data_IF_971075202851
#
_entry.id   IF_971075202851
#
_cell.length_a   1.000
_cell.length_b   1.000
_cell.length_c   1.000
_cell.angle_alpha   90.00
_cell.angle_beta   90.00
_cell.angle_gamma   90.00
#
_symmetry.space_group_name_H-M   'P 1'
#
loop_
_entity.id
_entity.type
_entity.pdbx_description
1 polymer ?
#
# COMPACT_ATOMS: atom_id res chain seq x y z
N UNK A 1 -14.53 32.86 -27.81
CA UNK A 1 -13.43 32.71 -26.87
C UNK A 1 -12.48 32.66 -27.92
N UNK A 2 -11.75 33.53 -26.74
CA UNK A 2 -10.16 34.20 -27.62
C UNK A 2 -9.39 33.43 -26.54
N UNK A 3 -8.51 32.06 -26.93
CA UNK A 3 -7.21 31.62 -25.95
C UNK A 3 -6.37 32.78 -26.50
N UNK A 4 -5.76 33.25 -25.16
CA UNK A 4 -4.37 34.14 -25.12
C UNK A 4 -3.33 33.42 -24.54
N UNK A 5 -2.07 33.89 -24.93
CA UNK A 5 -0.62 33.03 -24.28
C UNK A 5 -0.71 32.80 -23.01
N UNK A 6 -0.89 33.40 -22.04
CA UNK A 6 -1.26 33.20 -20.91
C UNK A 6 -2.15 32.12 -20.17
N UNK A 7 -3.11 31.70 -20.93
CA UNK A 7 -3.67 30.51 -20.69
C UNK A 7 -3.31 29.55 -20.97
N UNK A 8 -2.43 29.44 -21.82
CA UNK A 8 -1.69 28.33 -21.85
C UNK A 8 -0.51 28.21 -21.36
N UNK A 9 0.09 29.25 -20.66
CA UNK A 9 1.17 29.49 -19.54
C UNK A 9 1.00 28.96 -18.29
N UNK A 10 -0.65 29.08 -17.88
CA UNK A 10 -1.15 28.70 -16.71
C UNK A 10 -1.71 27.22 -17.02
N UNK A 11 -1.80 26.77 -17.90
CA UNK A 11 -1.98 24.95 -18.64
C UNK A 11 -0.84 24.43 -18.32
N UNK A 12 0.46 24.99 -18.74
CA UNK A 12 1.76 24.41 -18.34
C UNK A 12 2.19 24.23 -17.15
N UNK A 13 1.99 25.63 -16.34
CA UNK A 13 2.23 25.34 -14.88
C UNK A 13 1.72 24.43 -14.21
N UNK A 14 0.51 23.89 -14.30
CA UNK A 14 -0.51 22.93 -13.98
C UNK A 14 -0.20 21.55 -14.16
N UNK A 15 0.07 21.41 -15.34
CA UNK A 15 1.07 19.76 -15.90
C UNK A 15 2.00 20.21 -15.46
N UNK A 16 3.56 21.19 -15.20
CA UNK A 16 3.82 20.47 -14.56
C UNK A 16 3.95 20.32 -12.63
N UNK A 17 2.94 20.66 -12.48
CA UNK A 17 2.88 20.66 -10.71
C UNK A 17 2.14 19.03 -10.77
N UNK A 18 1.13 18.64 -11.62
CA UNK A 18 0.87 17.22 -11.55
C UNK A 18 1.70 16.61 -11.80
N UNK A 19 2.59 16.73 -13.10
CA UNK A 19 3.86 16.06 -13.09
C UNK A 19 4.89 15.80 -11.48
N UNK A 20 5.13 16.68 -10.46
CA UNK A 20 5.93 17.36 -9.79
C UNK A 20 5.22 15.75 -8.57
N UNK A 21 3.72 16.00 -8.54
CA UNK A 21 2.96 15.45 -7.34
C UNK A 21 3.15 14.32 -8.01
N UNK A 22 2.90 13.23 -8.80
CA UNK A 22 3.11 11.94 -9.29
C UNK A 22 4.53 11.54 -9.29
N UNK A 23 5.82 11.87 -9.52
CA UNK A 23 7.10 11.66 -9.86
C UNK A 23 6.98 11.56 -11.79
N UNK A 24 6.38 12.30 -12.18
CA UNK A 24 6.34 11.66 -13.79
C UNK A 24 7.34 12.56 -14.36
N UNK A 25 8.26 12.03 -15.08
CA UNK A 25 9.54 12.26 -15.68
C UNK A 25 8.93 12.80 -17.13
N UNK A 26 8.97 14.14 -17.44
CA UNK A 26 8.58 14.50 -19.33
C UNK A 26 9.13 15.90 -19.43
N UNK A 27 9.25 16.28 -20.69
CA UNK A 27 9.62 16.86 -21.17
C UNK A 27 8.95 18.45 -21.33
N UNK A 28 8.44 19.03 -20.35
CA UNK A 28 7.56 20.54 -20.46
C UNK A 28 8.33 21.17 -21.17
N UNK A 29 7.03 21.58 -22.38
CA UNK A 29 7.47 23.37 -22.80
C UNK A 29 7.46 24.26 -22.33
N UNK A 30 8.53 25.26 -22.56
CA UNK A 30 8.89 26.55 -22.24
C UNK A 30 7.74 26.94 -22.01
N UNK A 31 7.03 27.40 -20.64
CA UNK A 31 6.35 28.46 -20.52
C UNK A 31 6.72 30.16 -21.67
N UNK A 32 7.87 30.49 -21.56
CA UNK A 32 8.11 31.36 -22.10
C UNK A 32 7.91 31.28 -24.04
N UNK A 33 7.39 30.38 -24.46
CA UNK A 33 7.12 30.21 -25.54
C UNK A 33 5.71 30.82 -26.30
N UNK A 34 4.67 31.05 -24.86
CA UNK A 34 3.54 31.91 -24.77
C UNK A 34 3.54 33.06 -24.63
N UNK A 35 4.14 34.18 -24.70
CA UNK A 35 4.84 35.46 -23.95
C UNK A 35 3.06 36.17 -24.85
N UNK A 36 2.43 37.11 -23.72
CA UNK A 36 1.38 38.10 -24.23
C UNK A 36 1.95 38.37 -25.92
N UNK A 37 1.04 38.14 -27.40
CA UNK A 37 1.28 38.60 -28.46
C UNK A 37 1.86 37.72 -29.11
N UNK A 38 2.45 36.58 -29.33
CA UNK A 38 3.06 35.56 -29.90
C UNK A 38 1.01 34.73 -30.79
N UNK A 39 1.54 34.20 -31.59
CA UNK A 39 0.27 33.61 -32.67
C UNK A 39 0.04 31.61 -31.83
N UNK A 40 -0.04 31.34 -30.95
CA UNK A 40 -0.37 30.07 -30.54
C UNK A 40 0.18 28.85 -31.34
N UNK A 41 1.50 28.82 -31.42
CA UNK A 41 1.91 27.83 -32.36
C UNK A 41 0.96 26.35 -30.91
N UNK A 42 0.25 25.24 -31.25
CA UNK A 42 -0.07 24.45 -30.43
C UNK A 42 0.88 23.35 -30.28
N UNK A 43 1.76 23.46 -29.71
CA UNK A 43 2.88 22.56 -29.64
C UNK A 43 2.70 21.31 -29.21
N UNK A 44 3.52 20.91 -30.41
CA UNK A 44 3.09 19.11 -30.58
C UNK A 44 2.98 17.99 -29.48
N UNK A 45 3.93 18.39 -28.33
CA UNK A 45 4.58 17.98 -27.35
C UNK A 45 3.64 18.03 -26.11
N UNK A 46 2.79 19.21 -26.05
CA UNK A 46 1.60 19.19 -24.70
C UNK A 46 0.34 17.72 -24.85
N UNK A 47 0.07 17.37 -25.91
CA UNK A 47 -0.88 16.45 -25.64
C UNK A 47 -0.33 15.18 -25.43
N UNK A 48 1.16 14.44 -25.97
CA UNK A 48 1.84 13.73 -24.97
C UNK A 48 2.15 13.77 -23.41
N UNK A 49 2.10 15.10 -22.54
CA UNK A 49 2.61 15.21 -21.47
C UNK A 49 0.89 14.92 -20.57
N UNK A 50 -0.39 15.43 -21.79
CA UNK A 50 -1.01 15.37 -20.88
C UNK A 50 -1.31 13.94 -20.49
N UNK A 51 -1.31 13.41 -21.83
CA UNK A 51 -1.81 11.91 -21.57
C UNK A 51 -0.72 10.66 -21.09
N UNK A 52 0.66 11.57 -20.51
CA UNK A 52 1.79 10.74 -19.69
C UNK A 52 1.23 11.08 -17.91
N UNK A 53 1.16 12.01 -17.64
CA UNK A 53 0.25 12.36 -16.25
C UNK A 53 -1.03 11.74 -16.09
N UNK A 54 -1.84 11.95 -17.43
CA UNK A 54 -3.15 11.09 -16.91
C UNK A 54 -3.05 9.86 -16.65
N UNK A 55 -1.91 9.20 -17.35
CA UNK A 55 -1.40 8.08 -17.02
C UNK A 55 -1.05 7.47 -15.62
N UNK A 56 -0.46 8.41 -15.20
CA UNK A 56 0.44 8.02 -14.03
C UNK A 56 -0.57 9.20 -12.78
N UNK A 57 -2.24 9.76 -12.83
CA UNK A 57 -3.20 9.89 -11.70
C UNK A 57 -3.07 9.64 -10.92
N UNK A 58 -3.27 8.08 -10.67
CA UNK A 58 -2.84 7.40 -9.30
C UNK A 58 -1.94 7.33 -8.30
N UNK A 59 -0.80 8.22 -8.98
CA UNK A 59 0.68 7.88 -8.56
C UNK A 59 1.25 9.04 -7.67
N UNK A 60 2.31 8.65 -6.45
CA UNK A 60 2.64 9.88 -5.50
C UNK A 60 4.38 9.42 -5.65
N UNK A 61 4.84 11.01 -5.97
CA UNK A 61 5.99 11.49 -5.65
C UNK A 61 6.36 10.77 -4.59
N UNK A 62 7.68 10.15 -4.22
CA UNK A 62 8.53 10.41 -2.80
C UNK A 62 7.96 11.67 -1.89
N UNK A 63 8.51 12.74 -2.58
CA UNK A 63 8.53 13.79 -1.81
C UNK A 63 7.31 14.53 -1.38
N UNK A 64 6.00 14.05 -2.35
CA UNK A 64 5.32 14.01 -2.57
C UNK A 64 4.33 13.52 -1.41
N UNK A 65 4.60 12.26 -0.48
CA UNK A 65 4.01 11.35 0.54
C UNK A 65 4.61 11.45 1.63
N UNK A 66 3.97 11.32 2.55
CA UNK A 66 4.73 10.63 3.80
C UNK A 66 4.45 8.90 3.96
N UNK A 67 5.56 8.48 4.75
CA UNK A 67 5.54 7.38 4.78
C UNK A 67 5.77 7.26 6.14
N UNK A 68 4.86 6.30 6.79
CA UNK A 68 4.55 6.03 8.69
C UNK A 68 5.17 4.05 8.48
N UNK A 69 5.32 3.55 9.24
CA UNK A 69 5.76 1.79 9.21
C UNK A 69 5.37 1.45 10.46
N UNK A 70 4.78 2.18 11.59
CA UNK A 70 4.03 1.75 12.67
C UNK A 70 2.97 2.73 13.47
N UNK A 71 2.02 2.93 12.94
CA UNK A 71 0.72 3.25 13.09
C UNK A 71 0.05 2.65 13.77
N UNK A 72 -0.56 0.92 13.20
CA UNK A 72 -0.79 0.09 14.64
C UNK A 72 -0.27 -0.69 14.78
N UNK A 73 0.52 -1.37 15.80
CA UNK A 73 1.27 -2.54 16.33
C UNK A 73 0.97 -3.46 17.22
N UNK A 74 1.08 -4.86 16.65
CA UNK A 74 0.86 -5.73 18.30
C UNK A 74 2.11 -7.22 18.41
N UNK A 75 1.74 -6.68 19.45
CA UNK A 75 2.89 -7.60 19.92
C UNK A 75 2.80 -9.40 20.49
N UNK A 76 3.28 -9.99 20.16
CA UNK A 76 2.66 -11.55 20.91
C UNK A 76 4.48 -11.85 21.60
N UNK A 77 4.60 -12.23 22.92
CA UNK A 77 5.85 -13.24 23.16
C UNK A 77 5.50 -14.12 24.06
N UNK A 78 4.16 -14.91 23.96
CA UNK A 78 3.91 -16.24 24.08
C UNK A 78 4.45 -17.06 23.22
N UNK A 79 5.26 -18.50 23.52
CA UNK A 79 5.12 -19.14 22.32
C UNK A 79 3.90 -19.65 21.72
N UNK A 80 4.07 -20.11 20.55
CA UNK A 80 2.86 -20.79 19.73
C UNK A 80 3.42 -21.50 19.22
N UNK A 81 2.17 -23.10 18.80
CA UNK A 81 2.70 -23.96 17.42
C UNK A 81 1.50 -24.06 16.84
N UNK A 82 0.44 -23.40 16.23
CA UNK A 82 -0.47 -23.83 15.26
C UNK A 82 -0.93 -22.28 14.27
N UNK A 83 -1.44 -21.03 15.02
CA UNK A 83 -2.17 -20.12 14.36
C UNK A 83 -2.19 -19.15 15.24
N UNK A 84 -1.63 -17.96 15.04
CA UNK A 84 -1.42 -16.75 15.52
C UNK A 84 -2.12 -15.91 14.34
N UNK A 85 -2.89 -14.68 14.85
CA UNK A 85 -3.58 -14.11 13.96
C UNK A 85 -3.30 -12.28 14.71
N UNK A 86 -3.65 -11.29 13.55
CA UNK A 86 -3.78 -10.24 13.94
C UNK A 86 -4.87 -9.63 13.55
N UNK A 87 -5.74 -9.43 13.48
CA UNK A 87 -6.73 -8.88 12.75
C UNK A 87 -7.48 -6.97 12.97
N UNK A 88 -7.88 -6.40 11.96
CA UNK A 88 -7.43 -4.68 12.09
C UNK A 88 -8.70 -4.07 11.06
N UNK A 89 -8.70 -3.26 11.44
CA UNK A 89 -9.09 -2.07 10.72
C UNK A 89 -8.50 -0.84 10.45
N UNK A 90 -8.57 -0.29 8.86
CA UNK A 90 -8.16 0.75 8.56
C UNK A 90 -9.70 1.42 7.86
N UNK A 91 -9.95 2.42 9.08
CA UNK A 91 -11.57 3.35 8.76
C UNK A 91 -10.68 4.57 8.21
N UNK A 92 -11.89 5.12 7.01
CA UNK A 92 -11.80 6.11 6.49
C UNK A 92 -13.41 7.09 6.89
N UNK A 93 -13.01 8.55 6.81
CA UNK A 93 -14.40 9.10 7.57
C UNK A 93 -15.92 8.69 6.60
N UNK A 94 -15.16 8.15 5.26
CA UNK A 94 -16.39 7.50 4.22
C UNK A 94 -15.77 6.93 2.94
N UNK A 95 -16.33 6.47 2.11
CA UNK A 95 -15.88 5.94 0.96
C UNK A 95 -15.68 6.94 -0.09
N UNK A 96 -15.57 8.67 0.07
CA UNK A 96 -14.77 9.47 -0.77
C UNK A 96 -13.69 9.91 -0.25
N UNK A 97 -13.07 9.88 1.31
CA UNK A 97 -12.35 9.95 1.58
C UNK A 97 -11.19 8.55 1.76
N UNK A 98 -11.62 7.53 1.43
CA UNK A 98 -11.05 6.47 1.41
C UNK A 98 -10.56 6.19 -0.81
N UNK A 99 -11.32 6.65 -1.33
CA UNK A 99 -11.27 6.78 -2.42
C UNK A 99 -10.07 7.90 -3.08
N UNK A 100 -9.90 8.99 -2.12
CA UNK A 100 -8.99 9.81 -2.53
C UNK A 100 -7.68 9.53 -2.21
N UNK A 101 -7.73 8.88 -1.06
CA UNK A 101 -6.22 8.37 -0.46
C UNK A 101 -5.99 7.43 -1.19
N UNK A 102 -6.76 5.67 -2.00
CA UNK A 102 -6.21 5.50 -2.88
C UNK A 102 -5.51 6.26 -4.32
N UNK A 103 -6.57 6.97 -4.78
CA UNK A 103 -6.27 8.11 -6.22
C UNK A 103 -4.79 8.94 -5.88
N UNK A 104 -5.02 9.32 -4.71
CA UNK A 104 -3.35 9.97 -4.41
C UNK A 104 -2.61 9.11 -4.27
N UNK A 105 -1.94 7.77 -4.83
CA UNK A 105 -0.72 6.60 -5.13
C UNK A 105 -0.59 6.75 -3.51
N UNK A 106 -1.97 6.38 -2.44
CA UNK A 106 -2.08 6.03 -0.87
C UNK A 106 -2.04 4.61 -0.80
N UNK A 107 -1.39 4.30 0.00
CA UNK A 107 -0.71 2.45 0.29
C UNK A 107 -0.96 2.09 1.72
N UNK A 108 -1.87 1.15 2.20
CA UNK A 108 -2.05 0.34 3.39
C UNK A 108 -0.55 -0.72 3.39
N UNK A 109 0.48 -0.32 4.66
CA UNK A 109 1.78 -1.47 4.40
C UNK A 109 1.90 -2.44 5.75
N UNK A 110 2.27 -3.60 5.68
CA UNK A 110 2.27 -4.33 6.30
C UNK A 110 3.91 -5.24 6.50
N UNK A 111 4.62 -4.92 8.12
CA UNK A 111 5.40 -5.31 8.55
C UNK A 111 5.42 -6.01 9.08
N UNK A 112 6.39 -7.26 9.67
CA UNK A 112 6.52 -8.13 10.70
C UNK A 112 7.47 -8.74 10.88
N UNK A 113 8.48 -9.12 12.54
CA UNK A 113 9.09 -9.46 12.57
C UNK A 113 9.16 -10.67 13.92
N UNK A 114 9.74 -11.80 13.72
CA UNK A 114 10.59 -12.52 14.98
C UNK A 114 11.79 -12.02 15.55
N UNK A 115 12.20 -12.11 16.60
CA UNK A 115 13.15 -11.94 17.30
C UNK A 115 13.43 -12.59 18.27
N UNK A 116 14.85 -13.00 19.05
CA UNK A 116 15.01 -13.21 20.92
C UNK A 116 14.64 -14.88 20.41
N UNK A 117 14.03 -15.45 21.33
CA UNK A 117 13.73 -16.87 21.47
C UNK A 117 15.27 -18.28 21.25
N UNK A 118 14.62 -19.35 21.25
CA UNK A 118 15.14 -20.63 21.09
C UNK A 118 15.95 -20.78 19.71
N UNK A 119 17.40 -21.00 19.75
CA UNK A 119 17.89 -21.14 18.72
C UNK A 119 17.81 -22.51 17.80
N UNK A 120 16.29 -23.04 17.37
CA UNK A 120 15.99 -23.63 16.82
C UNK A 120 15.80 -23.11 15.68
N UNK A 121 15.90 -24.45 14.30
CA UNK A 121 15.99 -24.34 13.02
C UNK A 121 14.34 -23.58 12.66
N UNK A 122 13.00 -23.82 13.27
CA UNK A 122 11.95 -23.40 13.20
C UNK A 122 11.89 -21.85 13.63
N UNK A 123 12.56 -21.35 14.57
CA UNK A 123 12.61 -20.01 14.52
C UNK A 123 13.60 -19.38 13.89
N UNK A 124 14.42 -20.11 13.07
CA UNK A 124 15.42 -19.61 12.32
C UNK A 124 14.89 -19.53 10.55
N UNK A 125 13.82 -20.05 10.27
CA UNK A 125 12.80 -20.55 9.40
C UNK A 125 11.85 -18.89 8.93
N UNK A 126 11.10 -18.97 10.25
CA UNK A 126 9.93 -17.77 10.49
C UNK A 126 10.89 -16.29 10.55
N UNK A 127 12.34 -16.55 11.21
CA UNK A 127 12.96 -15.28 11.14
C UNK A 127 13.52 -14.66 9.46
N UNK A 128 14.26 -15.68 9.26
CA UNK A 128 14.45 -15.58 7.63
C UNK A 128 12.93 -15.05 7.01
N UNK A 129 12.25 -16.18 7.06
CA UNK A 129 10.72 -15.64 5.89
C UNK A 129 10.19 -14.42 6.05
N UNK A 130 10.44 -13.75 7.35
CA UNK A 130 10.03 -12.33 7.95
C UNK A 130 10.76 -11.19 7.03
N UNK A 131 12.42 -11.87 6.97
CA UNK A 131 12.84 -10.92 6.63
C UNK A 131 13.07 -10.76 5.21
N UNK A 132 12.58 -11.85 4.35
CA UNK A 132 13.15 -11.61 3.31
C UNK A 132 11.82 -11.32 1.95
N UNK A 133 10.37 -11.55 2.86
CA UNK A 133 9.19 -10.60 2.36
C UNK A 133 10.03 -9.01 2.57
N UNK A 134 9.98 -8.77 3.20
CA UNK A 134 10.53 -7.11 3.95
C UNK A 134 8.69 -6.47 3.92
N UNK A 135 8.34 -5.66 3.35
CA UNK A 135 7.32 -5.31 3.85
C UNK A 135 6.21 -5.25 2.37
N UNK A 136 5.09 -5.82 3.15
CA UNK A 136 3.53 -6.03 1.52
C UNK A 136 2.96 -4.35 1.68
N UNK A 137 2.56 -4.26 1.06
CA UNK A 137 1.63 -3.43 0.57
C UNK A 137 0.33 -3.16 -0.39
N UNK A 138 -0.31 -2.90 -0.19
CA UNK A 138 -1.84 -3.13 -0.49
C UNK A 138 -1.92 -1.11 -1.23
N UNK A 139 -2.11 -1.19 -2.43
CA UNK A 139 -2.49 -0.12 -3.42
C UNK A 139 -3.72 -0.30 -3.87
N UNK A 140 -4.76 1.08 -4.81
CA UNK A 140 -5.87 1.54 -5.43
C UNK A 140 -5.83 -0.34 -6.17
N UNK A 141 -4.92 -0.96 -6.83
CA UNK A 141 -5.54 -2.03 -7.89
C UNK A 141 -4.47 -3.79 -7.52
N UNK A 142 -3.11 -3.39 -6.64
CA UNK A 142 -2.66 -4.73 -6.58
C UNK A 142 -1.99 -4.50 -5.18
N UNK A 143 -1.83 -5.52 -4.77
CA UNK A 143 -0.75 -6.02 -3.63
C UNK A 143 0.47 -6.23 -4.43
N UNK A 144 1.85 -5.65 -3.78
CA UNK A 144 3.12 -6.27 -4.19
C UNK A 144 3.81 -6.19 -2.56
N UNK A 145 5.05 -6.35 -2.82
CA UNK A 145 6.22 -6.35 -1.57
C UNK A 145 7.79 -5.69 -1.91
N UNK A 146 8.23 -5.43 -0.62
CA UNK A 146 9.72 -4.77 -1.34
C UNK A 146 10.84 -5.76 -0.83
N UNK A 147 10.79 -7.11 -0.11
CA UNK A 147 11.08 -7.98 -0.77
C UNK A 147 11.15 -9.48 -1.55
N UNK A 148 11.26 -10.38 -1.31
CA UNK A 148 11.31 -11.56 -2.50
C UNK A 148 10.75 -12.52 -1.50
N UNK A 149 10.29 -13.81 -2.48
CA UNK A 149 9.71 -15.00 -1.82
C UNK A 149 7.84 -14.76 -2.26
N UNK A 150 7.41 -15.11 -1.89
CA UNK A 150 5.81 -15.37 -1.87
C UNK A 150 4.73 -15.35 -2.88
N UNK A 151 3.62 -14.94 -3.27
CA UNK A 151 2.65 -14.84 -4.07
C UNK A 151 1.92 -13.44 -3.97
N UNK A 152 2.22 -12.45 -4.25
CA UNK A 152 1.61 -11.28 -4.29
C UNK A 152 0.22 -11.01 -5.29
N UNK A 153 -1.27 -10.80 -4.86
CA UNK A 153 -2.01 -10.71 -6.18
C UNK A 153 -2.04 -9.38 -6.31
N UNK A 154 -3.25 -9.92 -7.40
CA UNK A 154 -3.72 -8.31 -8.17
C UNK A 154 -4.97 -7.98 -7.53
N UNK A 155 -5.19 -7.64 -6.69
CA UNK A 155 -5.76 -7.64 -5.57
C UNK A 155 -5.60 -5.62 -4.88
N UNK A 156 -6.05 -4.89 -5.26
CA UNK A 156 -5.75 -3.62 -4.18
C UNK A 156 -6.88 -3.24 -3.83
N UNK A 157 -7.59 -2.36 -3.59
CA UNK A 157 -8.70 -1.43 -2.79
C UNK A 157 -10.02 -1.40 -3.34
N UNK A 158 -9.84 -1.28 -4.86
CA UNK A 158 -10.57 -1.25 -5.67
C UNK A 158 -11.20 -2.36 -6.12
N UNK A 159 -10.58 -3.64 -5.78
CA UNK A 159 -11.13 -4.92 -6.10
C UNK A 159 -11.55 -5.41 -5.14
N UNK A 160 -11.40 -5.27 -3.67
CA UNK A 160 -11.89 -5.75 -2.24
C UNK A 160 -13.47 -6.28 -2.52
N UNK A 161 -13.67 -7.64 -2.13
CA UNK A 161 -15.06 -7.89 -1.84
C UNK A 161 -15.55 -7.84 -0.34
N UNK A 162 -16.74 -7.95 0.14
CA UNK A 162 -17.47 -8.39 1.24
C UNK A 162 -16.48 -9.62 2.05
N UNK A 163 -16.02 -10.30 1.27
CA UNK A 163 -15.45 -11.83 1.53
C UNK A 163 -13.78 -11.62 2.11
N UNK A 164 -13.13 -12.24 3.15
CA UNK A 164 -11.63 -11.70 2.94
C UNK A 164 -11.05 -12.76 1.18
N UNK A 165 -10.56 -11.74 1.24
CA UNK A 165 -9.72 -12.65 -0.32
C UNK A 165 -7.82 -12.56 0.14
N UNK A 166 -7.42 -13.22 0.12
CA UNK A 166 -6.05 -13.20 -0.11
C UNK A 166 -5.25 -12.42 -1.01
N UNK A 167 -4.50 -11.57 -0.24
CA UNK A 167 -3.75 -10.38 -0.68
C UNK A 167 -2.28 -10.79 -1.15
N UNK A 168 -1.31 -11.44 -0.04
CA UNK A 168 -0.39 -12.02 0.46
C UNK A 168 -0.52 -13.39 0.88
N UNK A 169 0.62 -14.33 0.07
CA UNK A 169 1.34 -15.34 1.00
C UNK A 169 2.62 -15.42 0.86
N UNK A 170 3.21 -16.08 1.61
CA UNK A 170 4.55 -16.74 1.81
C UNK A 170 4.65 -17.71 2.84
N UNK A 171 5.33 -18.93 1.70
CA UNK A 171 5.67 -20.03 3.23
C UNK A 171 6.88 -20.22 3.50
N UNK A 172 7.18 -21.06 4.53
CA UNK A 172 8.55 -21.47 5.19
C UNK A 172 9.42 -22.25 3.90
N UNK A 173 10.58 -22.66 4.18
CA UNK A 173 11.06 -23.25 3.21
C UNK A 173 11.62 -24.76 3.88
N UNK A 174 12.23 -25.70 2.71
CA UNK A 174 12.47 -27.17 3.32
C UNK A 174 11.73 -27.58 4.34
N UNK A 175 11.77 -28.56 5.43
CA UNK A 175 11.26 -29.35 6.67
C UNK A 175 9.85 -27.84 7.33
N UNK A 176 10.01 -26.86 6.78
CA UNK A 176 8.98 -25.86 7.55
C UNK A 176 7.80 -25.06 5.96
N UNK A 177 7.88 -26.07 4.89
CA UNK A 177 7.13 -25.39 3.94
C UNK A 177 6.18 -25.39 3.89
N UNK A 178 5.05 -25.96 4.89
CA UNK A 178 3.95 -26.06 5.52
C UNK A 178 3.68 -24.62 6.68
N UNK A 179 4.50 -23.96 6.77
CA UNK A 179 4.57 -22.60 7.88
C UNK A 179 3.82 -21.62 6.96
N UNK A 180 2.94 -20.40 7.01
CA UNK A 180 2.64 -19.79 5.50
C UNK A 180 2.42 -18.30 6.89
N UNK A 181 2.91 -17.26 6.26
CA UNK A 181 2.62 -16.02 6.42
C UNK A 181 1.61 -15.60 5.18
N UNK A 182 -0.01 -15.01 5.78
CA UNK A 182 -1.02 -14.81 5.02
C UNK A 182 -1.42 -13.20 5.72
N UNK A 183 -1.86 -12.44 4.61
CA UNK A 183 -2.46 -11.01 4.61
C UNK A 183 -3.86 -11.66 3.30
N UNK A 184 -4.97 -11.08 4.38
CA UNK A 184 -6.19 -11.06 3.82
C UNK A 184 -6.84 -9.92 4.37
N UNK A 185 -7.88 -9.79 3.29
CA UNK A 185 -8.54 -8.35 3.33
C UNK A 185 -10.08 -8.50 2.69
N UNK A 186 -10.84 -7.61 2.99
CA UNK A 186 -12.10 -7.62 2.95
C UNK A 186 -12.72 -5.92 3.00
N UNK A 187 -13.24 -5.75 2.07
CA UNK A 187 -14.04 -4.16 2.17
C UNK A 187 -15.53 -4.21 3.44
N UNK A 188 -15.69 -3.09 3.95
CA UNK A 188 -16.64 -3.12 5.06
C UNK A 188 -17.15 -1.82 4.57
N UNK A 189 -18.53 -1.64 5.03
CA UNK A 189 -19.56 -0.37 4.88
C UNK A 189 -19.50 0.40 3.55
N UNK A 190 -19.38 -0.55 2.74
CA UNK A 190 -19.98 0.38 1.05
C UNK A 190 -21.05 0.46 0.51
N UNK A 191 -20.97 0.95 -0.01
CA UNK A 191 -21.75 2.08 -1.18
C UNK A 191 -21.98 2.24 -2.46
N UNK A 192 -20.48 2.01 -2.55
CA UNK A 192 -20.17 2.52 -4.02
C UNK A 192 -20.10 3.91 -4.76
N UNK A 193 -20.21 4.76 -3.66
CA UNK A 193 -20.53 6.38 -4.22
C UNK A 193 -19.71 6.95 -4.89
N UNK A 194 -19.46 7.34 -6.49
CA UNK A 194 -18.62 7.86 -7.32
C UNK A 194 -17.41 6.23 -7.53
N UNK A 195 -17.84 5.54 -7.77
CA UNK A 195 -16.62 4.29 -7.87
C UNK A 195 -15.56 4.30 -6.38
N UNK A 196 -16.39 4.61 -5.63
CA UNK A 196 -15.66 4.12 -3.75
C UNK A 196 -15.54 2.51 -3.58
N UNK A 197 -15.01 1.82 -3.23
CA UNK A 197 -15.05 0.69 -2.86
C UNK A 197 -15.22 0.32 -0.87
N UNK A 198 -15.78 0.90 0.15
CA UNK A 198 -16.21 0.71 1.14
C UNK A 198 -15.33 1.72 2.04
N UNK A 199 -16.02 2.20 3.19
CA UNK A 199 -15.15 3.44 3.49
C UNK A 199 -14.20 2.88 4.98
N UNK A 200 -14.32 1.24 5.05
CA UNK A 200 -13.53 0.37 6.25
C UNK A 200 -12.72 -0.99 5.25
N UNK A 201 -11.42 -0.95 5.54
CA UNK A 201 -11.06 -2.16 5.05
C UNK A 201 -10.25 -3.23 6.80
N UNK A 202 -11.29 -4.30 6.53
CA UNK A 202 -10.97 -5.18 7.24
C UNK A 202 -10.03 -5.75 6.92
N UNK A 203 -8.81 -6.27 7.47
CA UNK A 203 -7.44 -6.91 7.40
C UNK A 203 -7.25 -8.19 8.55
N UNK A 204 -6.78 -9.15 8.14
CA UNK A 204 -6.34 -9.80 8.84
C UNK A 204 -4.81 -10.65 8.67
N UNK A 205 -4.10 -10.39 9.54
CA UNK A 205 -2.51 -10.69 9.41
C UNK A 205 -2.25 -12.37 10.03
N UNK A 206 -2.03 -13.13 9.55
CA UNK A 206 -2.20 -14.91 10.12
C UNK A 206 -0.65 -15.65 10.34
N UNK A 207 0.03 -15.74 10.69
CA UNK A 207 1.14 -16.81 10.59
C UNK A 207 0.74 -18.42 11.36
N UNK A 208 0.96 -18.72 9.95
CA UNK A 208 0.63 -20.18 10.56
C UNK A 208 1.76 -21.23 10.50
N UNK A 209 1.67 -21.97 11.39
CA UNK A 209 2.77 -22.76 11.95
C UNK A 209 1.85 -24.13 11.83
N UNK A 210 1.89 -25.05 10.52
CA UNK A 210 1.42 -25.91 10.27
C UNK A 210 2.29 -27.26 10.65
N UNK A 211 3.86 -26.87 10.35
CA UNK A 211 4.57 -27.79 10.05
C UNK A 211 4.11 -29.25 10.94
N UNK A 212 4.57 -30.30 10.86
CA UNK A 212 3.95 -31.56 11.20
C UNK A 212 5.19 -32.17 11.65
N UNK A 213 6.07 -32.13 12.78
CA UNK A 213 7.10 -32.99 13.05
C UNK A 213 6.57 -33.98 14.62
N UNK A 214 7.06 -34.84 15.07
CA UNK A 214 6.91 -35.37 15.61
C UNK A 214 7.84 -35.17 17.35
N UNK A 215 7.91 -33.83 17.06
CA UNK A 215 8.89 -33.48 18.34
C UNK A 215 7.92 -31.92 18.89
N UNK A 216 7.09 -31.83 18.33
CA UNK A 216 6.09 -30.75 18.98
C UNK A 216 7.00 -29.52 18.90
N UNK A 217 7.54 -28.95 18.30
CA UNK A 217 8.38 -27.55 17.84
C UNK A 217 7.42 -26.49 18.12
N UNK A 218 8.02 -25.59 19.13
CA UNK A 218 7.41 -24.25 19.20
C UNK A 218 8.11 -23.30 18.64
N UNK A 219 7.38 -22.14 18.00
CA UNK A 219 7.99 -20.72 17.66
C UNK A 219 8.20 -20.06 19.21
N UNK A 220 8.96 -19.32 19.38
CA UNK A 220 9.17 -18.53 20.67
C UNK A 220 9.67 -17.31 19.99
N UNK A 221 9.91 -16.43 21.61
CA UNK A 221 10.56 -15.09 20.99
C UNK A 221 9.77 -13.75 21.25
N UNK A 222 9.80 -12.98 20.05
CA UNK A 222 8.90 -11.99 20.30
C UNK A 222 8.66 -11.67 18.51
N UNK A 223 7.40 -12.03 18.61
CA UNK A 223 6.68 -11.63 17.24
C UNK A 223 5.91 -10.48 17.46
N UNK A 224 6.24 -9.64 16.21
CA UNK A 224 5.60 -8.20 15.87
C UNK A 224 4.90 -8.11 14.71
N UNK A 225 4.13 -7.96 14.64
CA UNK A 225 3.07 -6.79 13.42
C UNK A 225 2.96 -5.76 13.54
N UNK A 226 3.27 -5.07 12.19
CA UNK A 226 3.24 -3.62 12.01
C UNK A 226 2.63 -3.21 10.71
N UNK A 227 1.67 -2.30 11.12
CA UNK A 227 0.62 -1.70 10.41
C UNK A 227 1.42 -0.32 9.89
N UNK A 228 1.49 0.57 8.74
CA UNK A 228 1.75 1.48 8.31
C UNK A 228 1.23 2.16 7.08
N UNK A 229 1.54 3.03 6.96
CA UNK A 229 0.79 3.60 5.08
C UNK A 229 1.32 4.50 4.91
N UNK A 230 1.80 4.75 3.45
CA UNK A 230 2.02 5.89 2.51
C UNK A 230 0.70 6.83 2.19
N UNK A 231 1.31 8.16 2.11
CA UNK A 231 -0.14 9.16 2.07
C UNK A 231 0.29 10.33 1.39
N UNK A 232 -0.42 10.74 0.36
CA UNK A 232 -0.27 11.87 -0.45
C UNK A 232 -0.41 13.08 0.83
N UNK A 233 0.90 14.64 0.93
CA UNK A 233 0.69 15.04 2.25
C UNK A 233 1.05 16.60 1.43
N UNK A 234 1.90 16.48 0.33
CA UNK A 234 2.89 17.52 0.05
C UNK A 234 1.60 18.84 -0.98
N UNK A 235 1.64 18.13 -2.15
CA UNK A 235 0.47 18.54 -3.21
C UNK A 235 -0.94 18.45 -2.76
N UNK A 236 -1.09 17.48 -2.09
CA UNK A 236 -3.11 17.20 -2.22
C UNK A 236 -2.87 16.94 -0.71
N UNK A 237 -3.59 17.57 0.12
CA UNK A 237 -3.46 16.76 1.87
C UNK A 237 -4.58 15.69 1.94
N UNK A 238 -4.77 14.74 2.10
CA UNK A 238 -5.40 13.32 2.63
C UNK A 238 -5.51 13.54 3.73
N UNK A 239 -6.29 12.93 4.41
CA UNK A 239 -6.74 12.91 5.81
C UNK A 239 -6.29 11.72 6.37
N UNK A 240 -5.54 11.42 7.43
CA UNK A 240 -5.68 9.89 7.71
C UNK A 240 -6.48 9.32 7.88
N UNK A 241 -6.63 7.61 7.32
CA UNK A 241 -7.17 7.22 7.94
C UNK A 241 -6.73 6.58 9.36
N UNK A 242 -7.69 6.02 10.33
CA UNK A 242 -7.91 5.57 11.64
C UNK A 242 -7.14 4.08 11.02
N UNK A 243 -6.70 3.43 12.02
CA UNK A 243 -6.13 2.11 12.21
C UNK A 243 -6.43 1.51 13.45
N UNK A 244 -6.59 0.44 13.81
CA UNK A 244 -7.53 -0.05 14.98
C UNK A 244 -7.55 -1.65 15.14
N UNK A 245 -6.86 -2.31 16.16
CA UNK A 245 -6.53 -3.40 16.44
C UNK A 245 -7.97 -4.19 16.84
N UNK A 246 -8.71 -5.01 15.90
CA UNK A 246 -10.09 -6.15 16.43
C UNK A 246 -9.41 -7.31 17.50
N UNK A 247 -8.61 -8.09 16.60
CA UNK A 247 -7.73 -8.92 17.25
C UNK A 247 -7.03 -9.14 17.75
N UNK A 248 -5.96 -8.26 19.06
CA UNK A 248 -4.41 -8.83 18.92
C UNK A 248 -3.74 -9.83 18.85
N UNK A 249 -2.39 -9.60 18.12
CA UNK A 249 -1.52 -10.92 17.87
C UNK A 249 -1.31 -11.43 19.06
N UNK A 250 -2.24 -12.27 19.74
CA UNK A 250 -2.36 -12.85 21.42
C UNK A 250 -1.84 -14.55 21.50
#
# INVERSE_FOLDING_TARGET
MVVVGADFQALIAIVARIAEQQGTSDTLPSAALYDSGDIAQALADLPSMIATVEANRLSVDVAGATLTTSDLVSVRTDPWSTAVKHELTVSFANEDEARWFFNSGGQIRFDASRTGGSGTSQNTDWTNLLTNIGTVYMNHSTTQQTGSGGFASSIGYYSLTDTYEQLFTQSGSGAYETNDYIINARREDYTGVRGGNGATIRLQVMFNDDHANIHFDTVDGTLTSRIGMRRATAFVSITSPSMTTVTPIT
#
